data_IF_131947423455
#
_entry.id   IF_131947423455
#
_cell.length_a   1.000
_cell.length_b   1.000
_cell.length_c   1.000
_cell.angle_alpha   90.00
_cell.angle_beta   90.00
_cell.angle_gamma   90.00
#
_symmetry.space_group_name_H-M   'P 1'
#
loop_
_entity.id
_entity.type
_entity.pdbx_description
1 polymer ?
#
# COMPACT_ATOMS: atom_id res chain seq x y z
N UNK A 1 29.10 -5.12 -6.44
CA UNK A 1 28.26 -5.63 -4.65
C UNK A 1 27.41 -6.38 -5.57
N UNK A 2 27.10 -7.95 -5.00
CA UNK A 2 25.96 -8.94 -5.88
C UNK A 2 24.66 -8.23 -5.49
N UNK A 3 23.90 -8.02 -6.58
CA UNK A 3 22.83 -7.75 -6.09
C UNK A 3 22.16 -8.58 -4.96
N UNK A 4 22.04 -9.91 -5.03
CA UNK A 4 21.44 -10.85 -4.42
C UNK A 4 22.43 -10.94 -2.89
N UNK A 5 22.94 -10.19 -2.62
CA UNK A 5 23.80 -10.49 -1.36
C UNK A 5 23.26 -9.20 -0.44
N UNK A 6 22.76 -8.20 -0.97
CA UNK A 6 22.50 -7.09 -0.96
C UNK A 6 21.28 -7.04 -0.26
N UNK A 7 20.10 -7.86 -1.00
CA UNK A 7 18.76 -8.40 -0.77
C UNK A 7 18.59 -8.96 0.40
N UNK A 8 19.36 -10.21 0.45
CA UNK A 8 19.69 -10.88 0.94
C UNK A 8 19.99 -10.27 3.02
N UNK A 9 20.78 -9.33 2.69
CA UNK A 9 21.61 -8.22 3.97
C UNK A 9 19.77 -7.57 4.18
N UNK A 10 19.55 -6.89 3.31
CA UNK A 10 18.28 -6.01 3.68
C UNK A 10 17.29 -6.93 4.17
N UNK A 11 16.66 -8.41 3.46
CA UNK A 11 15.95 -8.98 4.04
C UNK A 11 16.34 -9.59 5.39
N UNK A 12 17.17 -9.99 5.57
CA UNK A 12 17.75 -10.35 7.14
C UNK A 12 17.59 -9.18 8.39
N UNK A 13 17.91 -8.05 8.02
CA UNK A 13 17.83 -6.70 8.73
C UNK A 13 16.18 -6.64 9.02
N UNK A 14 15.43 -6.63 8.02
CA UNK A 14 14.08 -6.70 8.28
C UNK A 14 13.42 -7.93 9.28
N UNK A 15 13.88 -9.01 9.03
CA UNK A 15 13.55 -10.08 9.86
C UNK A 15 13.84 -9.82 11.41
N UNK A 16 15.28 -9.45 11.45
CA UNK A 16 15.87 -8.53 12.90
C UNK A 16 14.93 -7.43 13.21
N UNK A 17 14.52 -6.83 12.83
CA UNK A 17 13.77 -5.48 12.84
C UNK A 17 12.47 -5.30 12.23
N UNK A 18 11.42 -6.49 12.68
CA UNK A 18 10.22 -6.46 12.23
C UNK A 18 9.19 -5.18 12.54
N UNK A 19 9.26 -4.41 11.21
CA UNK A 19 8.04 -3.33 11.19
C UNK A 19 6.76 -4.02 10.24
N UNK A 20 5.86 -4.27 11.11
CA UNK A 20 4.12 -4.39 10.80
C UNK A 20 3.41 -3.33 10.34
N UNK A 21 2.97 -3.05 8.97
CA UNK A 21 2.10 -2.60 8.86
C UNK A 21 1.00 -2.93 9.72
N UNK A 22 -0.50 -2.26 9.66
CA UNK A 22 -1.50 -2.42 10.77
C UNK A 22 -2.83 -2.97 9.84
N UNK A 23 -2.36 -4.55 9.11
CA UNK A 23 -2.71 -5.28 7.94
C UNK A 23 -4.53 -5.73 8.53
N UNK A 24 -4.38 -5.93 9.83
CA UNK A 24 -6.12 -6.33 10.41
C UNK A 24 -6.66 -5.24 10.39
N UNK A 25 -6.23 -3.86 10.29
CA UNK A 25 -7.20 -2.39 10.79
C UNK A 25 -7.66 -2.24 9.27
N UNK A 26 -7.42 -2.80 8.21
CA UNK A 26 -7.50 -2.35 6.57
C UNK A 26 -8.65 -3.75 6.43
N UNK A 27 -9.53 -2.97 6.49
CA UNK A 27 -11.43 -3.44 6.52
C UNK A 27 -11.30 -4.70 4.97
N UNK A 28 -11.21 -5.23 4.16
CA UNK A 28 -10.83 -5.81 3.30
C UNK A 28 -9.76 -6.82 3.68
N UNK A 29 -9.24 -7.16 4.80
CA UNK A 29 -8.22 -7.62 5.41
C UNK A 29 -8.28 -8.51 6.20
N UNK A 30 -9.61 -8.00 7.08
CA UNK A 30 -10.05 -8.36 8.07
C UNK A 30 -9.93 -9.90 8.61
N UNK A 31 -10.68 -10.09 7.25
CA UNK A 31 -11.41 -11.76 7.15
C UNK A 31 -10.38 -12.62 7.17
N UNK A 32 -8.95 -11.48 6.35
CA UNK A 32 -7.63 -12.51 6.45
C UNK A 32 -6.68 -13.03 7.35
N UNK A 33 -7.09 -12.76 9.29
CA UNK A 33 -6.70 -13.34 9.93
C UNK A 33 -7.02 -13.48 10.66
N UNK A 34 -6.49 -14.76 11.59
CA UNK A 34 -7.22 -15.72 12.63
C UNK A 34 -7.23 -14.45 14.06
N UNK A 35 -8.61 -14.33 14.42
CA UNK A 35 -8.66 -13.50 15.63
C UNK A 35 -8.14 -13.31 16.78
N UNK A 36 -7.82 -14.78 17.10
CA UNK A 36 -6.81 -14.60 18.27
C UNK A 36 -5.31 -14.56 18.17
N UNK A 37 -4.94 -15.45 17.22
CA UNK A 37 -3.76 -15.58 17.01
C UNK A 37 -3.01 -13.74 16.06
N UNK A 38 -4.09 -13.43 15.53
CA UNK A 38 -3.52 -12.48 14.42
C UNK A 38 -2.62 -12.67 13.38
N UNK A 39 -2.52 -13.88 13.40
CA UNK A 39 -1.71 -14.49 11.79
C UNK A 39 -2.34 -14.33 10.59
N UNK A 40 -1.88 -14.49 9.52
CA UNK A 40 -3.11 -14.60 8.01
C UNK A 40 -3.03 -15.90 7.78
N UNK A 41 -4.25 -16.17 7.37
CA UNK A 41 -5.07 -17.54 7.06
C UNK A 41 -5.85 -17.72 5.83
N UNK A 42 -5.56 -19.07 5.08
CA UNK A 42 -5.92 -19.27 4.02
C UNK A 42 -5.52 -18.03 2.91
N UNK A 43 -4.48 -18.30 2.78
CA UNK A 43 -4.07 -17.10 1.94
C UNK A 43 -4.27 -17.53 0.94
N UNK A 44 -4.08 -19.03 0.38
CA UNK A 44 -4.75 -19.62 -0.99
C UNK A 44 -6.13 -19.19 -1.04
N UNK A 45 -6.90 -18.66 -0.34
CA UNK A 45 -8.46 -18.93 -0.37
C UNK A 45 -8.84 -17.79 -1.36
N UNK A 46 -9.81 -17.25 -2.61
CA UNK A 46 -10.05 -16.65 -3.08
C UNK A 46 -10.86 -15.47 -2.66
N UNK A 47 -10.26 -14.57 -2.52
CA UNK A 47 -11.86 -13.36 -2.85
C UNK A 47 -11.98 -12.55 -3.94
N UNK A 48 -13.30 -12.80 -4.55
CA UNK A 48 -13.31 -12.42 -5.71
C UNK A 48 -12.47 -13.20 -6.59
N UNK A 49 -11.86 -12.33 -7.82
CA UNK A 49 -11.09 -12.96 -8.89
C UNK A 49 -9.21 -13.57 -8.19
N UNK A 50 -8.96 -12.78 -7.37
CA UNK A 50 -7.39 -12.80 -6.75
C UNK A 50 -7.67 -13.98 -5.65
N UNK A 51 -6.60 -14.04 -5.06
CA UNK A 51 -6.15 -15.09 -3.85
C UNK A 51 -5.74 -13.59 -2.54
N UNK A 52 -6.19 -14.13 -1.30
CA UNK A 52 -5.76 -13.31 -0.24
C UNK A 52 -4.40 -13.01 -0.39
N UNK A 53 -3.78 -13.40 -0.79
CA UNK A 53 -2.01 -13.54 -0.78
C UNK A 53 -1.35 -12.25 -1.67
N UNK A 54 -2.31 -12.18 -3.00
CA UNK A 54 -2.32 -11.30 -4.35
C UNK A 54 -2.53 -10.39 -2.95
N UNK A 55 -3.75 -9.95 -3.06
CA UNK A 55 -4.45 -8.52 -2.18
C UNK A 55 -3.43 -8.05 -0.90
N UNK A 56 -2.62 -9.05 -0.06
CA UNK A 56 -1.94 -8.25 0.45
C UNK A 56 -0.97 -8.05 -0.14
N UNK A 57 0.19 -8.89 -0.88
CA UNK A 57 1.20 -8.56 -1.65
C UNK A 57 0.98 -7.18 -2.25
N UNK A 58 -0.59 -7.02 -3.15
CA UNK A 58 -0.76 -5.57 -4.06
C UNK A 58 -0.25 -4.29 -2.62
N UNK A 59 -1.19 -4.56 -1.67
CA UNK A 59 -1.11 -3.65 -0.87
C UNK A 59 0.23 -3.74 -0.33
N UNK A 60 1.16 -4.23 0.13
CA UNK A 60 2.58 -4.52 1.15
C UNK A 60 3.42 -3.96 -0.36
N UNK A 61 3.15 -3.80 -1.52
CA UNK A 61 4.04 -3.27 -2.32
C UNK A 61 3.73 -1.93 -2.86
N UNK A 62 2.01 -1.20 -2.26
CA UNK A 62 2.05 0.14 -2.24
C UNK A 62 2.31 0.65 -0.96
N UNK A 63 2.30 0.04 -0.10
CA UNK A 63 2.76 0.56 1.52
C UNK A 63 4.54 0.37 1.01
N UNK A 64 4.84 -0.01 0.94
CA UNK A 64 6.98 -0.17 0.29
C UNK A 64 7.03 1.20 -0.12
N UNK A 65 6.04 1.18 -1.17
CA UNK A 65 6.22 2.74 -2.37
C UNK A 65 5.80 3.76 -1.32
N UNK A 66 4.90 3.47 -1.07
CA UNK A 66 4.36 5.13 0.02
C UNK A 66 5.39 5.65 1.53
N UNK A 67 5.82 4.55 1.79
CA UNK A 67 6.63 4.28 2.92
C UNK A 67 7.93 5.09 3.19
N UNK A 68 8.31 5.57 2.18
CA UNK A 68 9.54 6.25 1.81
C UNK A 68 9.63 7.86 2.25
N UNK A 69 8.17 7.98 3.04
CA UNK A 69 7.87 9.13 3.70
C UNK A 69 8.66 9.90 4.70
N UNK A 70 8.31 11.33 5.31
CA UNK A 70 9.10 11.40 6.67
C UNK A 70 8.94 10.84 7.61
N UNK A 71 7.91 10.67 7.95
CA UNK A 71 7.19 10.08 8.85
C UNK A 71 6.40 8.53 8.87
N UNK A 72 6.60 7.30 8.83
CA UNK A 72 6.37 5.78 8.33
C UNK A 72 5.18 5.53 8.85
N UNK A 73 4.55 6.12 9.94
CA UNK A 73 3.47 5.33 10.93
C UNK A 73 2.19 6.36 10.13
N UNK A 74 2.65 7.63 10.13
CA UNK A 74 1.55 8.52 9.56
C UNK A 74 1.24 8.44 7.84
N UNK A 75 2.12 7.49 7.06
CA UNK A 75 2.00 7.41 5.66
C UNK A 75 1.13 6.50 6.18
N UNK A 76 1.53 5.35 6.66
CA UNK A 76 0.79 3.77 7.29
C UNK A 76 -0.67 3.94 7.27
N UNK A 77 -0.89 4.97 8.12
CA UNK A 77 -2.23 5.51 8.93
C UNK A 77 -2.94 6.25 7.45
N UNK A 78 -2.23 6.73 6.54
CA UNK A 78 -3.01 7.34 5.36
C UNK A 78 -3.57 6.06 4.32
N UNK A 79 -2.57 5.56 4.10
CA UNK A 79 -2.54 4.66 3.15
C UNK A 79 -3.87 3.29 3.62
N UNK A 80 -3.95 3.39 5.18
CA UNK A 80 -5.25 2.47 5.93
C UNK A 80 -6.27 3.35 5.77
N UNK A 81 -6.73 4.16 6.08
CA UNK A 81 -7.77 5.25 6.12
C UNK A 81 -8.19 5.62 4.80
N UNK A 82 -7.78 5.67 3.51
CA UNK A 82 -7.67 6.13 2.60
C UNK A 82 -8.33 4.71 1.65
N UNK A 83 -7.48 3.42 2.08
CA UNK A 83 -8.29 2.26 1.56
C UNK A 83 -9.40 1.81 1.82
N UNK A 84 -9.57 2.04 2.85
CA UNK A 84 -10.91 1.76 3.42
C UNK A 84 -11.48 2.27 3.20
N UNK A 85 -11.80 4.01 3.24
CA UNK A 85 -12.47 4.51 2.58
C UNK A 85 -12.78 4.71 0.91
N UNK A 86 -11.99 4.30 -0.16
CA UNK A 86 -12.03 3.59 -1.00
C UNK A 86 -13.20 2.00 -1.35
N UNK A 87 -12.74 1.46 -0.36
CA UNK A 87 -13.36 0.04 -0.20
C UNK A 87 -15.11 0.62 0.01
N UNK A 88 -14.93 1.19 0.75
CA UNK A 88 -16.44 1.79 1.23
C UNK A 88 -17.42 2.02 0.14
N UNK A 89 -16.65 3.21 -0.55
CA UNK A 89 -17.39 3.42 -1.87
C UNK A 89 -17.02 2.30 -3.23
N UNK A 90 -17.13 1.44 -3.09
CA UNK A 90 -16.40 0.20 -3.86
C UNK A 90 -15.71 0.52 -4.59
N UNK A 91 -14.82 1.53 -4.66
CA UNK A 91 -13.04 1.26 -5.46
C UNK A 91 -12.48 0.76 -5.02
N UNK A 92 -12.94 -0.82 -5.23
CA UNK A 92 -11.54 -1.98 -4.81
C UNK A 92 -10.59 -1.91 -5.72
N UNK A 93 -9.66 -1.60 -5.54
CA UNK A 93 -8.74 -0.71 -6.49
C UNK A 93 -7.34 -2.09 -6.29
N UNK A 94 -7.47 -2.56 -5.43
CA UNK A 94 -6.21 -4.09 -4.96
C UNK A 94 -6.77 -5.33 -5.97
N UNK A 95 -8.61 -5.54 -5.89
CA UNK A 95 -8.80 -6.07 -6.68
C UNK A 95 -8.76 -5.91 -8.58
N UNK A 96 -8.73 -4.79 -8.40
CA UNK A 96 -9.02 -4.36 -9.86
C UNK A 96 -8.27 -3.06 -10.22
N UNK A 97 -6.87 -2.74 -10.33
CA UNK A 97 -6.31 -1.84 -10.37
C UNK A 97 -6.98 -0.58 -11.13
N UNK A 98 -7.10 -1.16 -12.20
CA UNK A 98 -7.84 -0.34 -13.27
C UNK A 98 -8.85 0.58 -12.45
N UNK A 99 -9.50 0.21 -11.58
CA UNK A 99 -10.76 1.39 -10.20
C UNK A 99 -9.89 2.25 -10.19
N UNK A 100 -8.37 2.47 -9.73
CA UNK A 100 -8.38 3.30 -9.03
C UNK A 100 -7.96 4.93 -9.87
N UNK A 101 -7.40 4.10 -11.34
CA UNK A 101 -7.38 5.18 -12.67
C UNK A 101 -8.89 5.68 -12.97
N UNK A 102 -9.86 4.81 -13.02
CA UNK A 102 -11.48 5.13 -13.52
C UNK A 102 -11.87 6.29 -12.36
N UNK A 103 -11.44 5.77 -11.69
CA UNK A 103 -12.41 7.03 -10.03
C UNK A 103 -11.08 7.66 -9.62
N UNK A 104 -10.29 8.18 -10.59
CA UNK A 104 -8.88 8.81 -9.70
C UNK A 104 -9.25 10.19 -9.05
N UNK A 105 -10.34 10.55 -9.75
CA UNK A 105 -10.88 12.15 -8.94
C UNK A 105 -11.51 11.74 -7.25
N UNK A 106 -12.18 10.42 -7.43
CA UNK A 106 -12.67 10.21 -6.10
C UNK A 106 -11.28 9.54 -4.72
N UNK A 107 -10.40 9.55 -5.40
CA UNK A 107 -9.05 8.75 -4.89
C UNK A 107 -8.56 9.94 -4.87
N UNK A 108 -8.47 11.10 -5.44
CA UNK A 108 -7.67 12.07 -4.72
C UNK A 108 -8.29 12.91 -3.92
N UNK A 109 -9.34 13.43 -3.90
CA UNK A 109 -10.40 14.08 -3.01
C UNK A 109 -10.13 12.87 -1.41
N UNK A 110 -10.37 11.83 -1.69
CA UNK A 110 -10.05 11.04 -0.17
C UNK A 110 -8.77 11.01 0.10
N UNK A 111 -7.65 10.86 -0.21
CA UNK A 111 -6.14 11.38 -0.45
C UNK A 111 -5.99 12.28 0.47
N UNK A 112 -6.51 13.41 -0.22
CA UNK A 112 -6.19 15.12 0.72
C UNK A 112 -7.28 15.03 1.74
N UNK A 113 -8.26 14.58 1.74
CA UNK A 113 -8.98 14.82 3.02
C UNK A 113 -8.19 13.96 4.14
N UNK A 114 -8.02 12.58 4.26
CA UNK A 114 -7.37 12.20 5.22
C UNK A 114 -5.84 12.88 5.33
N UNK A 115 -5.39 12.75 4.41
CA UNK A 115 -3.80 13.63 4.56
C UNK A 115 -4.03 14.82 5.67
N UNK A 116 -5.24 15.70 5.50
CA UNK A 116 -5.68 16.53 6.42
C UNK A 116 -5.85 16.14 7.94
N UNK A 117 -6.49 15.05 7.73
CA UNK A 117 -6.74 14.24 8.97
C UNK A 117 -5.62 13.88 10.04
N UNK A 118 -4.48 13.14 9.68
CA UNK A 118 -3.52 12.48 10.02
C UNK A 118 -2.46 13.27 9.93
N UNK A 119 -2.82 14.66 9.59
CA UNK A 119 -1.86 16.11 9.95
C UNK A 119 -2.22 16.97 11.42
N UNK A 120 -3.76 16.40 11.37
CA UNK A 120 -4.22 17.33 12.71
C UNK A 120 -3.87 16.02 13.74
N UNK A 121 -3.75 15.01 13.53
CA UNK A 121 -3.43 13.87 14.50
C UNK A 121 -1.73 13.78 15.06
N UNK A 122 -1.00 14.14 13.65
CA UNK A 122 0.34 13.63 13.92
C UNK A 122 1.44 14.56 13.75
N UNK A 123 0.93 15.88 13.25
CA UNK A 123 2.05 17.06 13.01
C UNK A 123 2.98 17.63 14.50
N UNK A 124 2.31 17.51 15.18
CA UNK A 124 2.87 18.34 16.86
C UNK A 124 3.81 17.14 16.91
N UNK A 125 3.05 15.84 16.91
CA UNK A 125 4.62 14.87 17.69
C UNK A 125 5.89 14.57 16.80
N UNK A 126 5.15 14.92 15.13
CA UNK A 126 6.50 14.86 14.13
C UNK A 126 7.47 16.22 15.05
N UNK A 127 6.86 17.22 14.57
CA UNK A 127 7.63 18.52 14.85
C UNK A 127 8.32 18.11 16.05
N UNK A 128 7.88 18.05 17.15
CA UNK A 128 9.16 17.53 18.38
C UNK A 128 10.02 16.50 17.94
N UNK A 129 9.73 15.31 17.79
CA UNK A 129 10.31 14.14 16.96
C UNK A 129 11.74 14.78 16.25
N UNK A 130 11.35 15.54 15.41
CA UNK A 130 12.09 16.30 14.21
C UNK A 130 13.36 17.94 14.57
N UNK A 131 12.67 18.24 15.64
CA UNK A 131 13.16 19.52 16.34
C UNK A 131 12.93 20.58 15.23
N UNK A 132 11.44 20.49 14.66
CA UNK A 132 10.64 20.98 13.02
C UNK A 132 9.20 21.88 13.78
N UNK A 133 8.85 22.42 12.96
CA UNK A 133 7.56 23.01 12.68
C UNK A 133 6.51 22.22 12.57
N UNK A 134 5.45 22.22 13.40
CA UNK A 134 4.19 21.12 12.70
C UNK A 134 3.73 22.11 11.72
N UNK A 135 4.01 23.17 11.06
CA UNK A 135 3.62 23.89 9.95
C UNK A 135 3.80 22.68 8.76
N UNK A 136 4.86 22.03 9.07
CA UNK A 136 6.21 22.12 7.74
C UNK A 136 5.70 20.24 7.67
N UNK A 137 5.13 19.78 8.49
CA UNK A 137 4.06 18.27 8.44
C UNK A 137 3.51 18.12 6.98
N UNK A 138 4.13 17.12 6.62
CA UNK A 138 3.03 16.73 4.97
C UNK A 138 3.67 15.07 4.78
N UNK A 139 2.74 14.83 4.39
CA UNK A 139 3.03 12.94 4.18
C UNK A 139 3.29 12.90 2.53
N UNK A 140 3.15 14.18 1.97
CA UNK A 140 3.16 13.98 0.21
C UNK A 140 4.52 14.34 0.43
N UNK A 141 5.55 13.49 -0.29
CA UNK A 141 6.74 12.93 -0.37
C UNK A 141 7.65 14.64 -1.57
N UNK A 142 8.35 15.46 -1.35
CA UNK A 142 9.34 15.74 -2.38
C UNK A 142 8.43 17.14 -2.80
N UNK A 143 7.50 17.95 -1.86
CA UNK A 143 7.31 19.17 -1.62
C UNK A 143 5.96 19.08 -2.95
N UNK A 144 5.59 18.08 -3.26
CA UNK A 144 4.36 17.70 -3.84
C UNK A 144 3.10 18.48 -3.72
N UNK A 145 3.14 20.16 -4.21
CA UNK A 145 1.74 20.80 -4.23
C UNK A 145 0.31 20.59 -4.19
N UNK A 146 0.51 19.46 -5.43
CA UNK A 146 -0.99 18.64 -5.74
C UNK A 146 -1.05 17.42 -5.27
N UNK A 147 -1.95 17.45 -4.88
CA UNK A 147 -2.86 15.87 -4.30
C UNK A 147 -2.79 14.64 -5.54
N UNK A 148 -3.11 15.51 -7.08
CA UNK A 148 -2.84 14.92 -8.10
C UNK A 148 -1.62 13.96 -8.44
N UNK A 149 -0.60 14.84 -8.40
CA UNK A 149 0.13 14.38 -8.46
C UNK A 149 1.17 13.18 -7.78
N UNK A 150 0.78 13.63 -6.30
CA UNK A 150 0.87 12.50 -5.10
C UNK A 150 0.25 10.75 -6.11
N UNK A 151 -1.44 11.22 -6.05
CA UNK A 151 -1.85 10.12 -6.45
C UNK A 151 -1.03 9.02 -7.76
N UNK A 152 -1.12 10.02 -9.19
CA UNK A 152 -0.16 9.42 -9.99
C UNK A 152 0.69 8.72 -9.99
N UNK A 153 2.04 9.08 -9.06
CA UNK A 153 3.29 8.66 -8.93
C UNK A 153 3.28 7.77 -7.64
N UNK A 154 3.09 8.01 -6.87
CA UNK A 154 2.80 7.39 -5.43
C UNK A 154 2.25 6.15 -5.43
N UNK A 155 0.72 6.08 -5.67
CA UNK A 155 0.07 5.23 -5.84
C UNK A 155 -0.28 4.93 -7.35
N UNK A 156 -0.59 5.33 -8.19
CA UNK A 156 -0.64 4.89 -9.47
C UNK A 156 0.46 3.94 -10.05
N UNK A 157 1.72 4.37 -9.95
CA UNK A 157 3.08 3.71 -10.49
C UNK A 157 2.89 2.11 -9.71
N UNK A 158 2.74 2.10 -8.34
CA UNK A 158 2.75 0.65 -7.90
C UNK A 158 1.73 -0.67 -8.20
N UNK A 159 0.26 0.76 -8.50
CA UNK A 159 -1.06 0.14 -9.10
C UNK A 159 -0.45 -0.34 -10.56
N UNK A 160 -0.20 0.31 -11.26
CA UNK A 160 0.26 0.13 -12.97
C UNK A 160 0.32 -1.15 -12.65
N UNK A 161 1.57 -1.69 -12.05
CA UNK A 161 2.87 -3.14 -11.86
C UNK A 161 1.82 -4.16 -12.29
N UNK A 162 0.58 -4.60 -11.37
CA UNK A 162 -0.34 -5.49 -11.71
C UNK A 162 -1.04 -5.32 -12.58
N UNK A 163 -1.48 -4.08 -12.45
CA UNK A 163 -2.35 -4.09 -13.89
C UNK A 163 -1.63 -4.45 -15.21
N UNK A 164 -0.25 -3.99 -14.99
CA UNK A 164 0.46 -4.28 -16.95
C UNK A 164 0.58 -5.82 -16.99
N UNK A 165 1.29 -6.49 -15.18
CA UNK A 165 1.51 -7.62 -15.16
C UNK A 165 0.00 -8.86 -15.81
N UNK A 166 -1.02 -8.21 -15.14
CA UNK A 166 -1.92 -8.84 -15.92
C UNK A 166 -2.61 -8.84 -17.03
N UNK A 167 -2.39 -7.69 -17.88
CA UNK A 167 -2.38 -7.55 -19.71
C UNK A 167 -1.59 -8.18 -20.27
N UNK A 168 -0.45 -8.03 -19.33
CA UNK A 168 1.13 -9.18 -19.99
C UNK A 168 -0.13 -10.83 -20.32
N UNK A 169 -0.20 -11.67 -19.00
CA UNK A 169 -0.64 -12.74 -18.87
C UNK A 169 -1.54 -13.34 -19.87
N UNK A 170 -1.28 -14.17 -21.13
CA UNK A 170 -1.91 -14.94 -21.56
C UNK A 170 -3.28 -15.68 -20.92
N UNK A 171 -3.02 -16.18 -20.03
CA UNK A 171 -3.90 -17.35 -19.60
C UNK A 171 -4.73 -16.44 -18.42
N UNK A 172 -5.90 -16.54 -18.76
CA UNK A 172 -7.39 -15.30 -17.84
C UNK A 172 -7.32 -16.41 -16.38
N UNK A 173 -6.90 -17.37 -15.98
CA UNK A 173 -6.76 -17.67 -15.42
C UNK A 173 -5.41 -17.33 -14.06
N UNK A 174 -4.88 -17.05 -14.67
CA UNK A 174 -3.60 -16.48 -14.11
C UNK A 174 -3.30 -15.15 -13.60
N UNK A 175 -4.62 -14.07 -14.80
CA UNK A 175 -4.72 -12.48 -13.98
C UNK A 175 -4.69 -12.11 -13.18
N UNK A 176 -5.40 -12.53 -12.63
CA UNK A 176 -5.76 -12.39 -11.37
C UNK A 176 -4.45 -12.62 -9.83
N UNK A 177 -3.71 -13.27 -10.53
CA UNK A 177 -1.76 -13.39 -9.59
C UNK A 177 -0.93 -12.96 -9.83
N UNK A 178 -0.90 -12.09 -11.20
CA UNK A 178 0.77 -11.89 -12.00
C UNK A 178 1.26 -11.12 -11.57
N UNK A 179 1.22 -10.85 -10.38
CA UNK A 179 2.11 -9.64 -9.29
C UNK A 179 2.86 -11.12 -8.55
N UNK A 180 2.39 -12.30 -7.82
CA UNK A 180 2.71 -13.27 -7.05
C UNK A 180 3.48 -13.86 -8.01
N UNK A 181 2.84 -14.42 -9.28
CA UNK A 181 3.44 -15.21 -9.97
C UNK A 181 4.97 -14.72 -10.96
N UNK A 182 4.57 -13.17 -11.24
CA UNK A 182 6.35 -12.49 -11.36
C UNK A 182 7.17 -12.43 -10.55
N UNK A 183 6.71 -12.17 -9.18
CA UNK A 183 7.62 -12.30 -8.38
C UNK A 183 8.64 -13.50 -7.96
N UNK A 184 7.36 -14.65 -8.37
CA UNK A 184 8.06 -16.35 -7.93
C UNK A 184 8.73 -16.81 -8.94
N UNK A 185 8.97 -16.64 -9.94
CA UNK A 185 9.61 -16.19 -11.32
C UNK A 185 10.73 -15.73 -11.20
N UNK A 186 11.10 -14.51 -10.42
CA UNK A 186 12.14 -13.47 -10.22
C UNK A 186 13.31 -14.52 -9.56
N UNK A 187 14.84 -14.66 -10.19
CA UNK A 187 15.51 -15.10 -9.82
C UNK A 187 16.39 -14.63 -8.24
#
# INVERSE_FOLDING_TARGET
MDSRALLTTIAQVGREHPSRPPLQEVEVFAPFFDEVSGRPVGLERRDGACTRRELLLRYLLLNAVLDQGPDTEGVRKLLKDVTNALYRREVRFLHKPEAFFLELGIAVDHISSVHEVVKGLRADQWAEMNQSEASKYSLFLDGAQQVLNYAVFRWGSPLAVPLLLSKDEAEEEHKSEALLRHLARWP
#
